data_IF_994332641168
#
_entry.id   IF_994332641168
#
_cell.length_a   1.000
_cell.length_b   1.000
_cell.length_c   1.000
_cell.angle_alpha   90.00
_cell.angle_beta   90.00
_cell.angle_gamma   90.00
#
_symmetry.space_group_name_H-M   'P 1'
#
loop_
_entity.id
_entity.type
_entity.pdbx_description
1 polymer ?
#
# COMPACT_ATOMS: atom_id res chain seq x y z
N UNK A 1 13.44 14.92 -6.13
CA UNK A 1 12.52 13.91 -5.51
C UNK A 1 12.28 15.16 -4.01
N UNK A 2 11.12 14.97 -4.23
CA UNK A 2 10.59 16.19 -2.76
C UNK A 2 10.12 14.96 -1.44
N UNK A 3 10.97 14.82 -0.54
CA UNK A 3 10.57 14.03 0.33
C UNK A 3 10.07 14.92 1.65
N UNK A 4 9.09 14.81 1.45
CA UNK A 4 8.22 15.54 2.64
C UNK A 4 7.94 14.57 3.77
N UNK A 5 8.35 13.69 3.74
CA UNK A 5 7.66 12.70 5.12
C UNK A 5 9.23 11.83 5.40
N UNK A 6 9.92 12.91 6.12
CA UNK A 6 11.27 12.46 6.34
C UNK A 6 11.58 11.48 8.00
N UNK A 7 10.41 10.95 8.58
CA UNK A 7 9.92 10.65 9.69
C UNK A 7 9.68 8.74 9.73
N UNK A 8 9.45 8.50 8.09
CA UNK A 8 9.25 7.23 7.77
C UNK A 8 10.60 6.75 7.51
N UNK A 9 10.61 5.09 7.87
CA UNK A 9 11.64 4.08 7.56
C UNK A 9 11.89 3.96 6.11
N UNK A 10 13.13 4.04 6.09
CA UNK A 10 13.71 3.86 4.73
C UNK A 10 14.20 2.08 4.48
N UNK A 11 14.13 1.54 5.35
CA UNK A 11 13.81 -0.06 5.14
C UNK A 11 12.19 -0.40 4.73
N UNK A 12 12.06 -0.26 3.76
CA UNK A 12 10.61 -0.77 2.88
C UNK A 12 10.40 -1.52 1.93
N UNK A 13 11.52 -1.56 1.67
CA UNK A 13 11.80 -2.81 0.40
C UNK A 13 12.16 -3.81 0.53
N UNK A 14 11.64 -5.14 -0.11
CA UNK A 14 12.02 -6.45 0.07
C UNK A 14 11.86 -7.13 -1.64
N UNK A 15 13.65 -7.37 -1.67
CA UNK A 15 13.98 -7.93 -2.71
C UNK A 15 13.37 -9.70 -2.74
N UNK A 16 13.05 -10.35 -4.16
CA UNK A 16 12.72 -11.71 -3.71
C UNK A 16 13.74 -12.25 -5.32
N UNK A 17 14.06 -13.72 -4.96
CA UNK A 17 14.08 -14.62 -5.59
C UNK A 17 15.81 -14.04 -5.93
N UNK A 18 16.47 -14.40 -7.55
CA UNK A 18 17.53 -14.36 -7.83
C UNK A 18 18.04 -12.90 -7.98
N UNK A 19 16.91 -12.08 -8.29
CA UNK A 19 17.26 -10.76 -8.21
C UNK A 19 18.02 -10.36 -6.59
N UNK A 20 17.44 -11.05 -5.75
CA UNK A 20 17.69 -10.36 -4.15
C UNK A 20 19.03 -11.28 -3.71
N UNK A 21 19.26 -12.28 -4.46
CA UNK A 21 20.62 -12.80 -4.35
C UNK A 21 21.81 -11.51 -5.06
N UNK A 22 21.38 -11.19 -6.42
CA UNK A 22 22.74 -10.49 -7.23
C UNK A 22 22.64 -8.91 -6.05
N UNK A 23 21.59 -8.55 -5.76
CA UNK A 23 21.36 -7.43 -4.55
C UNK A 23 22.41 -7.69 -3.59
N UNK A 24 22.70 -8.50 -2.59
CA UNK A 24 23.50 -8.90 -1.89
C UNK A 24 25.21 -9.28 -2.78
N UNK A 25 25.20 -9.76 -3.40
CA UNK A 25 26.69 -10.15 -3.92
C UNK A 25 26.94 -8.22 -4.17
N UNK A 26 26.34 -7.47 -4.69
CA UNK A 26 26.37 -5.98 -5.05
C UNK A 26 26.68 -5.28 -3.85
N UNK A 27 26.32 -5.74 -2.56
CA UNK A 27 26.53 -5.16 -1.11
C UNK A 27 25.76 -3.73 -1.07
N UNK A 28 24.51 -4.39 -2.28
CA UNK A 28 22.90 -3.18 -2.12
C UNK A 28 21.84 -3.31 -1.21
N UNK A 29 21.87 -5.02 -0.77
CA UNK A 29 20.75 -5.21 0.39
C UNK A 29 21.92 -6.12 1.47
N UNK A 30 20.67 -6.47 2.15
CA UNK A 30 21.32 -7.78 3.58
C UNK A 30 20.35 -8.66 3.31
N UNK A 31 20.24 -10.00 3.64
CA UNK A 31 19.71 -11.18 3.88
C UNK A 31 18.99 -10.57 4.87
N UNK A 32 17.33 -10.99 5.35
CA UNK A 32 16.39 -10.93 6.27
C UNK A 32 15.87 -12.04 6.54
N UNK A 33 15.65 -12.50 7.61
CA UNK A 33 14.57 -13.64 7.84
C UNK A 33 13.23 -13.29 7.74
N UNK A 34 12.26 -14.23 7.49
CA UNK A 34 10.99 -14.13 7.45
C UNK A 34 10.03 -13.47 8.28
N UNK A 35 10.56 -13.56 9.77
CA UNK A 35 10.40 -12.88 11.08
C UNK A 35 10.28 -11.22 10.59
N UNK A 36 11.81 -10.56 10.34
CA UNK A 36 12.10 -10.13 10.11
C UNK A 36 11.40 -9.13 8.85
N UNK A 37 11.40 -9.80 7.81
CA UNK A 37 10.17 -9.71 6.57
C UNK A 37 8.78 -8.71 7.45
N UNK A 38 8.09 -9.65 8.29
CA UNK A 38 6.91 -9.13 8.64
C UNK A 38 6.59 -7.88 9.42
N UNK A 39 8.04 -7.64 9.96
CA UNK A 39 8.37 -6.76 10.68
C UNK A 39 8.20 -5.42 10.16
N UNK A 40 9.15 -5.44 9.24
CA UNK A 40 9.04 -4.42 8.24
C UNK A 40 7.89 -4.08 7.30
N UNK A 41 7.21 -4.86 6.94
CA UNK A 41 6.16 -5.05 6.35
C UNK A 41 5.27 -4.68 7.26
N UNK A 42 5.05 -4.42 8.54
CA UNK A 42 4.18 -4.10 9.68
C UNK A 42 4.47 -2.82 9.82
N UNK A 43 5.86 -2.38 10.23
CA UNK A 43 5.63 -1.02 10.40
C UNK A 43 5.39 -0.37 9.29
N UNK A 44 5.71 -0.49 7.98
CA UNK A 44 5.00 0.05 6.79
C UNK A 44 3.79 0.52 6.77
N UNK A 45 3.22 -0.51 7.11
CA UNK A 45 1.41 -0.18 7.17
C UNK A 45 1.07 1.05 8.26
N UNK A 46 2.03 0.62 9.43
CA UNK A 46 1.71 1.54 10.50
C UNK A 46 1.74 3.30 9.82
N UNK A 47 2.84 3.59 9.28
CA UNK A 47 3.25 4.78 8.82
C UNK A 47 2.67 5.17 7.22
N UNK A 48 1.52 4.18 7.12
CA UNK A 48 0.47 3.95 5.47
C UNK A 48 1.69 4.21 4.08
N UNK A 49 2.45 2.93 4.24
CA UNK A 49 3.30 2.81 3.00
C UNK A 49 2.41 1.93 2.04
N UNK A 50 2.17 2.56 0.86
CA UNK A 50 1.10 1.82 0.09
C UNK A 50 2.47 0.53 -0.31
N UNK A 51 1.73 -0.88 -0.46
CA UNK A 51 2.31 -2.02 -0.90
C UNK A 51 1.87 -2.29 -2.42
N UNK A 52 3.26 -3.31 -2.95
CA UNK A 52 3.30 -2.99 -4.45
C UNK A 52 4.13 -4.04 -4.50
N UNK A 53 3.54 -5.41 -4.93
CA UNK A 53 4.32 -6.43 -5.53
C UNK A 53 4.72 -6.23 -6.87
N UNK A 54 6.26 -6.15 -7.85
CA UNK A 54 6.64 -5.38 -8.82
C UNK A 54 6.45 -6.61 -9.30
N UNK A 55 6.45 -6.88 -10.47
CA UNK A 55 6.65 -7.76 -11.25
C UNK A 55 6.66 -7.45 -12.85
N UNK A 56 7.77 -7.96 -13.93
CA UNK A 56 7.66 -7.33 -15.06
C UNK A 56 7.27 -8.81 -16.11
N UNK A 57 6.28 -8.82 -16.91
CA UNK A 57 5.75 -9.48 -17.62
C UNK A 57 6.87 -10.23 -18.89
N UNK A 58 8.09 -9.63 -19.22
CA UNK A 58 8.67 -9.87 -19.74
C UNK A 58 10.25 -10.95 -19.02
N UNK A 59 9.83 -10.94 -17.75
CA UNK A 59 11.32 -11.76 -17.33
C UNK A 59 10.49 -12.60 -15.98
N UNK A 60 10.03 -13.82 -16.63
CA UNK A 60 9.69 -14.55 -15.98
C UNK A 60 7.94 -14.49 -15.46
N UNK A 61 7.36 -13.46 -15.19
CA UNK A 61 6.63 -13.10 -14.70
C UNK A 61 6.31 -13.46 -12.80
N UNK A 62 7.57 -13.06 -12.99
CA UNK A 62 7.71 -13.42 -11.17
C UNK A 62 7.71 -12.32 -10.48
N UNK A 63 7.47 -12.41 -9.08
CA UNK A 63 7.70 -10.92 -8.69
C UNK A 63 8.74 -11.12 -7.57
N UNK A 64 9.46 -9.83 -8.04
CA UNK A 64 11.09 -9.80 -7.93
C UNK A 64 10.94 -8.57 -6.59
N UNK A 65 10.28 -7.95 -6.44
CA UNK A 65 10.49 -6.41 -4.89
C UNK A 65 8.56 -6.68 -5.04
N UNK A 66 8.79 -6.59 -3.50
CA UNK A 66 7.44 -5.77 -2.93
C UNK A 66 8.17 -4.42 -2.19
N UNK A 67 7.99 -3.39 -2.47
CA UNK A 67 7.80 -2.12 -2.58
C UNK A 67 6.69 -2.05 -1.62
N UNK A 68 7.20 -1.22 -0.28
CA UNK A 68 6.23 0.03 0.37
C UNK A 68 6.16 1.19 0.65
N UNK A 69 5.79 2.19 -0.54
CA UNK A 69 6.39 3.25 -0.76
C UNK A 69 4.76 4.38 -0.52
N UNK A 70 5.80 5.59 -0.37
CA UNK A 70 4.27 7.15 -0.85
C UNK A 70 4.60 7.57 -1.69
N UNK A 71 3.59 8.18 -2.27
CA UNK A 71 3.48 9.12 -3.50
C UNK A 71 5.22 10.32 -3.43
N UNK A 72 5.21 10.36 -2.03
CA UNK A 72 6.56 11.43 -1.84
C UNK A 72 7.50 10.59 -2.47
N UNK A 73 8.18 9.24 -2.69
CA UNK A 73 9.26 8.83 -3.11
C UNK A 73 8.60 7.62 -4.50
N UNK A 74 7.31 6.96 -4.03
CA UNK A 74 7.26 6.19 -5.67
C UNK A 74 6.71 7.15 -6.61
N UNK A 75 7.17 6.59 -7.94
CA UNK A 75 7.33 7.31 -8.95
C UNK A 75 6.56 6.61 -9.70
N UNK A 76 5.91 5.46 -9.28
CA UNK A 76 4.36 5.35 -10.13
C UNK A 76 3.17 5.97 -9.38
N UNK A 77 3.14 5.67 -8.16
CA UNK A 77 2.23 6.56 -7.30
C UNK A 77 1.77 7.92 -7.50
N UNK A 78 3.20 8.84 -7.99
CA UNK A 78 3.29 10.23 -8.46
C UNK A 78 2.70 10.27 -9.68
N UNK A 79 2.80 8.99 -10.74
CA UNK A 79 2.34 9.13 -12.17
C UNK A 79 0.82 8.89 -12.28
N UNK A 80 0.54 8.09 -11.03
CA UNK A 80 -1.03 8.35 -10.92
C UNK A 80 -1.37 9.42 -10.32
N UNK A 81 -1.22 9.93 -9.35
CA UNK A 81 -2.20 11.27 -8.97
C UNK A 81 -1.64 12.31 -9.85
N UNK A 82 -0.48 12.53 -10.31
CA UNK A 82 -0.44 14.00 -10.84
C UNK A 82 -0.92 13.70 -12.43
N UNK A 83 -0.78 12.91 -13.07
CA UNK A 83 -1.38 12.54 -14.14
C UNK A 83 -2.32 11.11 -14.41
N UNK A 84 -2.94 10.82 -13.71
CA UNK A 84 -3.75 9.91 -13.73
C UNK A 84 -2.99 8.29 -14.25
N UNK A 85 -2.36 8.42 -14.54
CA UNK A 85 -1.37 7.06 -15.39
C UNK A 85 -1.92 5.75 -14.86
N UNK A 86 -2.88 4.92 -14.84
CA UNK A 86 -3.27 3.43 -14.11
C UNK A 86 -2.45 2.79 -14.36
N UNK A 87 -1.83 2.21 -15.34
CA UNK A 87 -1.09 1.06 -16.29
C UNK A 87 -0.05 0.24 -15.32
N UNK A 88 0.55 1.20 -14.49
CA UNK A 88 1.80 0.77 -13.46
C UNK A 88 1.11 0.20 -12.08
N UNK A 89 -0.25 0.85 -11.85
CA UNK A 89 -0.38 0.04 -10.34
C UNK A 89 -1.50 -1.09 -10.52
N UNK A 90 -1.42 -2.29 -10.23
CA UNK A 90 -2.62 -2.74 -10.27
C UNK A 90 -3.55 -2.86 -9.10
N UNK A 91 -4.79 -3.27 -8.90
CA UNK A 91 -5.87 -3.40 -7.83
C UNK A 91 -5.65 -4.95 -7.33
N UNK A 92 -5.77 -5.06 -6.35
CA UNK A 92 -5.24 -5.83 -5.24
C UNK A 92 -6.07 -7.32 -5.57
N UNK A 93 -7.28 -6.93 -6.12
CA UNK A 93 -8.50 -8.13 -6.35
C UNK A 93 -9.74 -8.08 -4.94
N UNK A 94 -9.13 -7.42 -4.05
CA UNK A 94 -10.35 -6.66 -2.73
C UNK A 94 -10.76 -5.51 -3.12
N UNK A 95 -11.99 -5.16 -2.49
CA UNK A 95 -12.65 -4.04 -2.34
C UNK A 95 -12.75 -3.92 -0.71
N UNK A 96 -12.49 -2.69 -0.05
CA UNK A 96 -12.85 -2.42 1.16
C UNK A 96 -13.96 -2.06 1.06
N UNK A 97 -14.81 -2.19 2.74
CA UNK A 97 -15.99 -2.11 3.14
C UNK A 97 -16.13 -1.59 4.56
N UNK A 98 -17.45 -0.71 4.69
CA UNK A 98 -17.41 -0.19 6.29
C UNK A 98 -18.30 -0.92 6.31
N UNK A 99 -18.16 -1.75 7.83
CA UNK A 99 -19.86 -1.56 9.24
C UNK A 99 -20.35 -0.37 9.36
N UNK A 100 -21.64 -0.02 9.09
CA UNK A 100 -22.05 1.43 9.90
C UNK A 100 -21.90 1.35 11.28
N UNK A 101 -22.92 0.57 11.98
CA UNK A 101 -23.07 0.41 13.37
C UNK A 101 -21.93 0.27 13.91
N UNK A 102 -20.61 0.04 13.38
CA UNK A 102 -19.20 0.89 13.91
C UNK A 102 -18.90 2.19 14.01
N UNK A 103 -18.93 2.44 12.81
CA UNK A 103 -18.14 3.76 12.11
C UNK A 103 -18.85 4.91 12.79
N UNK A 104 -17.45 5.52 13.68
CA UNK A 104 -18.23 6.98 14.56
C UNK A 104 -17.73 8.14 13.31
N UNK A 105 -17.57 8.20 12.09
CA UNK A 105 -17.71 9.25 10.92
C UNK A 105 -16.06 10.02 11.34
N UNK A 106 -14.98 9.65 12.00
CA UNK A 106 -14.27 10.46 12.63
C UNK A 106 -13.13 10.55 11.31
N UNK A 107 -13.10 10.16 9.71
CA UNK A 107 -12.42 10.68 9.03
C UNK A 107 -11.04 9.75 8.79
N UNK A 108 -10.52 9.37 9.89
CA UNK A 108 -9.01 8.53 9.28
C UNK A 108 -8.47 7.91 8.47
N UNK A 109 -9.62 6.87 8.24
CA UNK A 109 -9.53 6.39 6.61
C UNK A 109 -9.89 6.86 5.85
N UNK A 110 -10.23 8.21 5.58
CA UNK A 110 -10.06 9.23 4.34
C UNK A 110 -9.23 9.41 3.95
N UNK A 111 -8.26 10.36 5.14
CA UNK A 111 -6.88 11.57 5.27
C UNK A 111 -5.92 10.11 4.72
N UNK A 112 -5.89 8.75 5.37
CA UNK A 112 -5.23 7.51 4.99
C UNK A 112 -4.96 7.39 3.45
N UNK A 113 -6.48 7.18 2.49
CA UNK A 113 -6.57 6.95 1.46
C UNK A 113 -5.76 7.48 0.25
N UNK A 114 -5.10 7.68 -0.28
CA UNK A 114 -4.49 8.17 -1.53
C UNK A 114 -5.03 8.13 -2.50
N UNK A 115 -5.56 7.01 -2.81
CA UNK A 115 -6.81 7.36 -4.11
C UNK A 115 -8.09 7.99 -4.19
N UNK A 116 -8.62 8.61 -3.00
CA UNK A 116 -10.10 9.19 -2.85
C UNK A 116 -10.84 8.74 -3.17
N UNK A 117 -10.53 7.34 -2.66
CA UNK A 117 -12.15 6.55 -2.54
C UNK A 117 -12.78 6.18 -1.11
N UNK A 118 -13.05 7.29 -0.47
CA UNK A 118 -13.55 7.51 0.40
C UNK A 118 -14.00 8.60 1.16
N UNK A 119 -15.17 9.12 1.46
CA UNK A 119 -15.94 10.07 2.15
C UNK A 119 -17.10 9.70 3.08
N UNK A 120 -17.49 10.82 3.47
CA UNK A 120 -18.62 10.82 4.30
C UNK A 120 -20.33 11.02 4.31
N UNK A 121 -20.81 10.34 4.76
CA UNK A 121 -22.40 10.72 3.86
C UNK A 121 -22.71 9.97 5.28
N UNK A 122 -24.05 11.04 5.63
CA UNK A 122 -24.79 10.93 7.29
C UNK A 122 -23.52 10.57 8.05
N UNK A 123 -22.86 10.95 8.47
CA UNK A 123 -21.30 11.22 9.63
C UNK A 123 -20.72 9.80 9.36
N UNK A 124 -21.50 8.83 8.62
CA UNK A 124 -20.97 7.85 7.82
C UNK A 124 -19.41 7.65 7.00
N UNK A 125 -18.50 6.92 7.22
CA UNK A 125 -17.98 6.67 5.92
C UNK A 125 -18.12 5.48 4.79
N UNK A 126 -18.53 6.48 3.28
CA UNK A 126 -18.58 5.06 2.47
C UNK A 126 -17.86 5.16 1.55
N UNK A 127 -17.63 4.33 0.38
CA UNK A 127 -16.55 3.62 -0.47
C UNK A 127 -16.58 3.64 -1.97
N UNK A 128 -15.84 4.09 -2.79
CA UNK A 128 -16.60 4.24 -3.90
C UNK A 128 -15.45 3.22 -4.12
N UNK A 129 -15.98 2.34 -4.80
CA UNK A 129 -15.65 0.72 -5.09
C UNK A 129 -14.63 0.92 -6.38
N UNK A 130 -15.45 1.71 -7.49
CA UNK A 130 -14.31 1.84 -8.69
C UNK A 130 -12.96 2.78 -8.45
N UNK A 131 -12.60 3.69 -7.26
CA UNK A 131 -11.84 3.86 -7.37
C UNK A 131 -11.14 3.24 -5.86
N UNK A 132 -11.83 2.51 -5.39
CA UNK A 132 -10.95 1.59 -4.17
C UNK A 132 -10.00 0.83 -4.96
N UNK A 133 -8.00 0.29 -4.62
CA UNK A 133 -7.29 -0.04 -5.45
C UNK A 133 -7.40 -1.90 -4.19
N UNK A 134 -8.40 -2.03 -2.56
CA UNK A 134 -8.14 -2.61 -2.27
C UNK A 134 -6.89 -2.98 -0.91
N UNK A 135 -6.21 -2.02 -1.16
CA UNK A 135 -4.55 -1.74 -0.57
C UNK A 135 -5.04 -2.06 1.39
N UNK A 136 -5.64 -2.05 1.85
CA UNK A 136 -6.32 -2.06 3.43
C UNK A 136 -5.22 -1.21 4.15
N UNK A 137 -4.64 -0.23 3.88
CA UNK A 137 -4.27 0.62 4.76
C UNK A 137 -5.61 1.38 5.70
N UNK A 138 -6.51 1.68 5.23
CA UNK A 138 -7.61 2.44 6.15
C UNK A 138 -8.00 1.37 6.89
N UNK A 139 -7.82 -0.33 7.01
CA UNK A 139 -8.15 -0.76 8.14
C UNK A 139 -7.10 -0.50 9.41
N UNK A 140 -5.79 -0.44 8.77
CA UNK A 140 -4.76 -0.17 10.25
C UNK A 140 -5.08 1.38 10.97
N UNK A 141 -6.03 2.09 10.53
CA UNK A 141 -5.91 3.13 11.14
C UNK A 141 -7.62 3.33 11.74
N UNK A 142 -8.73 2.57 11.75
CA UNK A 142 -10.09 2.70 11.65
C UNK A 142 -9.88 2.18 13.70
N UNK A 143 -10.24 3.31 14.28
CA UNK A 143 -9.76 2.89 15.79
C UNK A 143 -11.24 2.22 15.87
N UNK A 144 -11.95 1.53 15.92
CA UNK A 144 -13.13 0.88 16.27
C UNK A 144 -13.56 -0.14 15.21
N UNK A 145 -12.25 -0.69 14.33
CA UNK A 145 -12.41 -1.85 13.38
C UNK A 145 -13.47 -1.79 12.71
N UNK A 146 -14.29 -0.75 12.35
CA UNK A 146 -15.53 -0.16 11.51
C UNK A 146 -15.06 -0.63 9.96
N UNK A 147 -13.77 -1.13 9.59
CA UNK A 147 -13.37 -1.26 8.08
C UNK A 147 -12.69 -2.24 8.03
N UNK A 148 -12.91 -3.02 6.87
CA UNK A 148 -12.50 -4.64 6.18
C UNK A 148 -12.46 -4.27 4.91
N UNK A 149 -12.05 -5.58 4.45
CA UNK A 149 -11.51 -5.73 3.04
C UNK A 149 -12.36 -7.00 2.66
N UNK A 150 -12.87 -7.85 1.28
CA UNK A 150 -13.39 -8.45 0.73
C UNK A 150 -12.99 -9.07 -0.42
N UNK A 151 -13.35 -10.03 -0.73
CA UNK A 151 -12.84 -10.00 -2.30
C UNK A 151 -13.70 -9.18 -3.23
N UNK A 152 -12.98 -8.87 -4.16
CA UNK A 152 -13.84 -8.61 -5.34
C UNK A 152 -14.14 -9.96 -6.59
N UNK A 153 -15.59 -9.82 -6.21
CA UNK A 153 -16.33 -10.89 -7.64
C UNK A 153 -15.45 -10.28 -8.93
#
# INVERSE_FOLDING_TARGET
MTYKNRDKSLRTCIALNEFSDELVERRVAEKIQPDEAEEVLGLANEHGLLRQALYIDWIRREVFDVCSCCPCCCMYLRAYMNYGIKHHIAKSGFVSIVNPDKCIGCGACIERCIFEARSLVGNKCVVDEEKCFGCGLCTTVCPTGAVGLVRAI
#
